data_IF_314821604670
#
_entry.id   IF_314821604670
#
_cell.length_a   1.000
_cell.length_b   1.000
_cell.length_c   1.000
_cell.angle_alpha   90.00
_cell.angle_beta   90.00
_cell.angle_gamma   90.00
#
_symmetry.space_group_name_H-M   'P 1'
#
loop_
_entity.id
_entity.type
_entity.pdbx_description
1 polymer ?
#
# COMPACT_ATOMS: atom_id res chain seq x y z
N UNK A 1 0.19 -6.06 -6.84
CA UNK A 1 -1.31 -5.37 -7.59
C UNK A 1 -0.22 -4.00 -7.97
N UNK A 2 -0.78 -3.50 -9.17
CA UNK A 2 -0.33 -2.29 -9.71
C UNK A 2 -1.00 -1.16 -10.24
N UNK A 3 -0.81 0.09 -9.58
CA UNK A 3 -1.75 1.55 -10.26
C UNK A 3 -0.93 2.12 -10.80
N UNK A 4 -0.71 2.85 -11.80
CA UNK A 4 0.06 3.77 -12.29
C UNK A 4 1.52 3.05 -12.43
N UNK A 5 2.18 3.83 -11.85
CA UNK A 5 3.52 3.57 -11.41
C UNK A 5 3.99 2.85 -9.98
N UNK A 6 2.89 2.78 -9.41
CA UNK A 6 3.02 2.08 -7.73
C UNK A 6 2.94 0.76 -8.00
N UNK A 7 3.70 0.21 -6.96
CA UNK A 7 3.45 -1.03 -7.23
C UNK A 7 4.14 -1.82 -5.63
N UNK A 8 3.08 -3.00 -5.13
CA UNK A 8 2.54 -3.41 -3.70
C UNK A 8 2.89 -5.15 -4.43
N UNK A 9 4.10 -5.26 -3.17
CA UNK A 9 3.78 -6.81 -2.68
C UNK A 9 2.80 -7.39 -2.06
N UNK A 10 2.44 -8.31 -1.49
CA UNK A 10 1.42 -8.29 -0.48
C UNK A 10 1.07 -10.05 -1.20
N UNK A 11 0.50 -10.60 0.15
CA UNK A 11 -0.69 -11.64 0.54
C UNK A 11 -2.21 -11.08 0.19
N UNK A 12 -2.92 -12.18 -0.54
CA UNK A 12 -4.01 -11.42 -0.36
C UNK A 12 -5.09 -13.27 0.26
N UNK A 13 -6.05 -12.73 0.58
CA UNK A 13 -7.05 -13.60 0.85
C UNK A 13 -7.81 -14.22 -0.47
N UNK A 14 -8.07 -15.40 -1.05
CA UNK A 14 -8.74 -16.04 -2.29
C UNK A 14 -9.72 -16.47 -1.50
N UNK A 15 -10.76 -16.10 -2.42
CA UNK A 15 -12.02 -16.44 -2.47
C UNK A 15 -12.64 -17.52 -3.40
N UNK A 16 -13.58 -17.62 -3.33
CA UNK A 16 -14.44 -18.52 -4.57
C UNK A 16 -14.08 -18.38 -5.69
N UNK A 17 -13.95 -18.88 -7.26
CA UNK A 17 -13.59 -18.73 -8.27
C UNK A 17 -14.73 -17.70 -8.11
N UNK A 18 -14.38 -16.10 -9.60
CA UNK A 18 -15.40 -15.35 -9.49
C UNK A 18 -15.62 -14.36 -8.81
N UNK A 19 -15.18 -14.34 -7.00
CA UNK A 19 -15.29 -13.44 -6.18
C UNK A 19 -14.46 -12.22 -6.32
N UNK A 20 -15.35 -10.64 -6.68
CA UNK A 20 -14.72 -9.39 -7.01
C UNK A 20 -13.36 -9.58 -5.53
N UNK A 21 -12.44 -8.57 -5.97
CA UNK A 21 -11.40 -8.31 -5.26
C UNK A 21 -11.75 -7.51 -4.47
N UNK A 22 -11.25 -7.38 -3.04
CA UNK A 22 -11.79 -6.43 -2.07
C UNK A 22 -10.28 -5.70 -1.72
N UNK A 23 -10.22 -4.93 -1.69
CA UNK A 23 -9.20 -3.61 -1.61
C UNK A 23 -9.38 -3.06 -0.34
N UNK A 24 -8.49 -3.26 0.67
CA UNK A 24 -9.02 -3.23 2.68
C UNK A 24 -7.44 -1.90 2.33
N UNK A 25 -7.39 -1.09 3.62
CA UNK A 25 -6.67 -0.52 3.89
C UNK A 25 -4.88 -0.77 3.51
N UNK A 26 -4.82 -1.68 4.06
CA UNK A 26 -3.09 -2.55 3.79
C UNK A 26 -3.12 -1.87 2.31
N UNK A 27 -4.21 -2.25 1.79
CA UNK A 27 -3.39 -1.83 -0.18
C UNK A 27 -3.48 -0.42 -0.21
N UNK A 28 -4.42 0.18 0.19
CA UNK A 28 -4.55 2.06 -0.20
C UNK A 28 -3.30 2.47 0.82
N UNK A 29 -3.08 2.11 1.97
CA UNK A 29 -1.62 2.49 2.23
C UNK A 29 -0.40 2.55 1.67
N UNK A 30 -0.38 0.83 0.77
CA UNK A 30 1.05 0.77 0.46
C UNK A 30 1.14 1.14 -0.76
N UNK A 31 -0.16 1.46 -1.71
CA UNK A 31 -0.02 2.09 -2.90
C UNK A 31 -0.15 3.61 -2.62
N UNK A 32 -0.43 4.25 -1.69
CA UNK A 32 -0.80 5.75 -1.29
C UNK A 32 -1.49 6.59 -2.20
N UNK A 33 -2.98 5.51 -1.43
CA UNK A 33 -4.02 5.83 -2.51
C UNK A 33 -4.88 6.48 -1.17
N UNK A 34 -5.56 7.79 -2.15
CA UNK A 34 -6.54 8.51 -1.67
C UNK A 34 -8.13 7.85 -1.82
N UNK A 35 -8.86 8.06 -0.93
CA UNK A 35 -10.65 7.68 -1.46
C UNK A 35 -11.16 8.85 -0.95
N UNK A 36 -11.91 9.53 -2.63
CA UNK A 36 -12.76 10.67 -2.44
C UNK A 36 -14.30 9.84 -2.41
N UNK A 37 -14.64 9.99 -1.34
CA UNK A 37 -16.42 9.40 -1.16
C UNK A 37 -17.46 9.96 -2.15
N UNK A 38 -17.65 11.66 -2.14
CA UNK A 38 -17.96 12.53 -2.64
C UNK A 38 -17.95 12.58 -3.92
N UNK A 39 -16.60 12.25 -5.17
CA UNK A 39 -16.41 12.30 -5.97
C UNK A 39 -16.54 10.45 -6.82
N UNK A 40 -16.74 9.21 -5.83
CA UNK A 40 -16.68 8.33 -6.22
C UNK A 40 -15.87 7.81 -6.43
N UNK A 41 -14.26 8.14 -6.52
CA UNK A 41 -13.31 8.14 -6.92
C UNK A 41 -12.24 7.26 -5.86
N UNK A 42 -11.05 6.52 -6.15
CA UNK A 42 -9.97 6.41 -5.73
C UNK A 42 -8.98 6.36 -6.92
N UNK A 43 -7.73 7.19 -5.83
CA UNK A 43 -6.87 7.42 -6.75
C UNK A 43 -5.42 7.84 -6.11
N UNK A 44 -4.35 7.92 -6.87
CA UNK A 44 -2.95 7.93 -6.15
C UNK A 44 -2.97 9.45 -5.45
N UNK A 45 -2.59 9.69 -4.69
CA UNK A 45 -2.10 10.79 -3.71
C UNK A 45 -1.55 12.00 -4.87
N UNK A 46 -1.67 12.88 -4.99
CA UNK A 46 -0.84 13.62 -6.08
C UNK A 46 0.45 14.51 -5.37
N UNK A 47 0.18 14.52 -4.52
CA UNK A 47 1.33 15.39 -3.70
C UNK A 47 1.34 13.82 -2.59
N UNK A 48 2.62 12.87 -3.14
CA UNK A 48 2.67 12.27 -1.71
C UNK A 48 3.92 13.02 -0.96
N UNK A 49 3.06 13.09 0.26
CA UNK A 49 4.06 13.74 1.49
C UNK A 49 5.34 13.09 1.77
N UNK A 50 6.84 13.58 1.77
CA UNK A 50 8.03 12.60 1.69
C UNK A 50 7.66 11.73 2.95
N UNK A 51 7.73 10.85 2.79
CA UNK A 51 7.76 9.76 4.05
C UNK A 51 9.04 10.13 4.68
N UNK A 52 9.42 10.29 6.07
CA UNK A 52 10.31 10.53 6.58
C UNK A 52 10.94 8.98 6.87
N UNK A 53 11.50 8.31 6.10
CA UNK A 53 12.25 7.45 5.64
C UNK A 53 13.25 7.41 6.91
N UNK A 54 12.92 7.12 8.50
CA UNK A 54 13.88 6.49 9.49
C UNK A 54 14.94 5.78 9.09
N UNK A 55 15.93 6.41 8.82
CA UNK A 55 16.83 5.20 8.61
C UNK A 55 17.44 4.65 10.16
N UNK A 56 16.82 3.05 10.60
CA UNK A 56 17.38 2.69 11.49
C UNK A 56 19.09 2.71 11.59
N UNK A 57 19.01 3.26 12.52
CA UNK A 57 20.72 2.65 12.70
C UNK A 57 20.51 1.24 13.17
N UNK A 58 21.65 0.92 12.58
CA UNK A 58 22.17 -1.03 12.58
C UNK A 58 22.39 -1.22 13.71
N UNK A 59 21.65 -1.40 14.48
CA UNK A 59 21.43 -2.33 15.99
C UNK A 59 22.73 -3.12 15.83
N UNK A 60 23.81 -3.07 16.66
CA UNK A 60 24.86 -4.41 17.14
C UNK A 60 24.74 -5.74 16.57
N UNK A 61 25.48 -6.22 16.09
CA UNK A 61 25.43 -7.46 15.79
C UNK A 61 25.46 -8.32 17.04
N UNK A 62 24.44 -9.17 16.55
CA UNK A 62 24.06 -10.53 17.49
C UNK A 62 24.95 -11.31 17.54
N UNK A 63 25.66 -11.19 18.94
CA UNK A 63 27.30 -12.66 18.90
C UNK A 63 26.86 -13.80 18.87
N UNK A 64 27.77 -14.72 18.06
CA UNK A 64 27.57 -15.77 17.11
C UNK A 64 26.68 -17.14 18.16
#
# INVERSE_FOLDING_TARGET
MTIDNRKMFGSCLVGVVGSEPLIGQLVLESLDLIVDCPRNTVSPRQESIPYPSYKLKSGHKLPE
#
